data_IF_206021995027
#
_entry.id   IF_206021995027
#
_cell.length_a   1.000
_cell.length_b   1.000
_cell.length_c   1.000
_cell.angle_alpha   90.00
_cell.angle_beta   90.00
_cell.angle_gamma   90.00
#
_symmetry.space_group_name_H-M   'P 1'
#
loop_
_entity.id
_entity.type
_entity.pdbx_description
1 polymer ?
#
# COMPACT_ATOMS: atom_id res chain seq x y z
N UNK A 1 -16.11 8.51 44.47
CA UNK A 1 -15.66 7.53 43.77
C UNK A 1 -16.21 7.99 42.50
N UNK A 2 -14.87 7.74 41.33
CA UNK A 2 -14.82 8.20 39.70
C UNK A 2 -15.36 7.05 39.15
N UNK A 3 -16.68 7.66 38.41
CA UNK A 3 -17.03 6.91 37.69
C UNK A 3 -15.90 6.61 36.29
N UNK A 4 -15.47 5.65 36.41
CA UNK A 4 -14.64 5.14 35.16
C UNK A 4 -15.80 5.04 33.88
N UNK A 5 -16.06 5.30 33.39
CA UNK A 5 -16.74 4.91 31.90
C UNK A 5 -16.35 3.92 30.79
N UNK A 6 -17.78 3.25 30.23
CA UNK A 6 -17.20 2.19 29.80
C UNK A 6 -16.34 2.18 28.55
N UNK A 7 -15.64 3.58 27.72
CA UNK A 7 -14.75 3.84 27.27
C UNK A 7 -13.88 3.88 27.93
N UNK A 8 -13.40 3.72 29.11
CA UNK A 8 -11.99 3.81 29.77
C UNK A 8 -12.04 2.47 30.34
N UNK A 9 -12.92 1.59 30.20
CA UNK A 9 -12.64 0.26 30.89
C UNK A 9 -12.00 -0.69 29.27
N UNK A 10 -12.53 -0.15 28.24
CA UNK A 10 -12.44 -0.71 26.94
C UNK A 10 -10.71 -0.78 26.27
N UNK A 11 -10.27 1.01 26.88
CA UNK A 11 -9.04 1.19 26.49
C UNK A 11 -8.20 0.72 27.30
N UNK A 12 -8.42 0.09 28.86
CA UNK A 12 -7.58 -0.68 29.90
C UNK A 12 -7.17 -1.72 29.62
N UNK A 13 -8.19 -2.16 29.24
CA UNK A 13 -8.15 -3.87 28.51
C UNK A 13 -7.36 -3.66 27.56
N UNK A 14 -7.43 -3.30 26.39
CA UNK A 14 -6.71 -3.43 24.86
C UNK A 14 -5.20 -3.06 25.66
N UNK A 15 -4.85 -1.88 26.60
CA UNK A 15 -3.32 -1.72 27.13
C UNK A 15 -2.72 -3.12 27.68
N UNK A 16 -3.70 -3.47 28.39
CA UNK A 16 -3.21 -4.87 28.65
C UNK A 16 -2.70 -5.69 28.19
N UNK A 17 -3.29 -6.03 27.17
CA UNK A 17 -3.20 -7.27 25.80
C UNK A 17 -1.92 -6.73 24.69
N UNK A 18 -1.98 -5.38 25.07
CA UNK A 18 -0.90 -4.72 24.19
C UNK A 18 0.70 -5.20 24.81
N UNK A 19 0.64 -4.70 26.14
CA UNK A 19 1.52 -5.41 27.36
C UNK A 19 2.07 -6.90 26.82
N UNK A 20 1.03 -7.80 26.93
CA UNK A 20 0.87 -9.04 26.44
C UNK A 20 1.77 -9.56 25.69
N UNK A 21 1.12 -8.51 24.41
CA UNK A 21 1.91 -8.99 23.03
C UNK A 21 3.15 -8.73 22.65
N UNK A 22 3.41 -7.61 23.74
CA UNK A 22 4.65 -6.97 23.38
C UNK A 22 6.23 -8.10 23.86
N UNK A 23 5.46 -8.54 25.02
CA UNK A 23 6.11 -9.81 25.64
C UNK A 23 6.33 -10.98 24.67
N UNK A 24 5.26 -11.40 24.21
CA UNK A 24 5.48 -12.07 22.85
C UNK A 24 6.36 -11.84 21.76
N UNK A 25 6.46 -10.97 21.46
CA UNK A 25 7.09 -9.92 20.39
C UNK A 25 8.98 -9.91 21.15
N UNK A 26 8.85 -9.80 21.96
CA UNK A 26 10.21 -9.61 22.64
C UNK A 26 11.02 -10.93 22.80
N UNK A 27 10.54 -11.56 23.15
CA UNK A 27 10.78 -13.57 23.58
C UNK A 27 10.94 -13.52 22.17
N UNK A 28 10.44 -13.62 21.26
CA UNK A 28 9.82 -13.96 19.98
C UNK A 28 8.82 -15.51 20.04
N UNK A 29 7.87 -15.25 20.90
CA UNK A 29 7.17 -16.34 20.91
C UNK A 29 6.06 -16.07 20.37
N UNK A 30 5.78 -14.67 19.97
CA UNK A 30 4.70 -14.36 18.85
C UNK A 30 4.51 -15.61 17.95
N UNK A 31 5.31 -16.05 16.82
CA UNK A 31 5.02 -16.79 16.15
C UNK A 31 4.42 -18.49 16.54
N UNK A 32 4.70 -18.98 17.55
CA UNK A 32 4.14 -19.93 18.09
C UNK A 32 3.00 -19.55 18.52
N UNK A 33 2.60 -18.62 19.20
CA UNK A 33 1.24 -18.37 19.64
C UNK A 33 0.27 -18.07 18.56
N UNK A 34 0.47 -17.21 17.31
CA UNK A 34 -0.16 -17.46 16.29
C UNK A 34 -0.09 -18.67 15.19
N UNK A 35 0.29 -19.73 15.68
CA UNK A 35 -0.39 -20.90 15.00
C UNK A 35 -1.38 -21.20 14.92
N UNK A 36 -2.40 -21.59 13.41
CA UNK A 36 -3.56 -21.86 13.40
C UNK A 36 -3.64 -23.26 12.69
N UNK A 37 -4.98 -23.61 12.98
CA UNK A 37 -5.40 -25.26 12.91
C UNK A 37 -5.67 -25.01 10.97
N UNK A 38 -5.19 -25.53 10.58
CA UNK A 38 -4.72 -25.60 9.23
C UNK A 38 -6.34 -25.98 8.24
N UNK A 39 -7.52 -26.76 9.04
CA UNK A 39 -8.99 -27.08 8.85
C UNK A 39 -9.88 -25.69 8.88
N UNK A 40 -9.24 -25.06 10.26
CA UNK A 40 -10.70 -24.03 10.54
C UNK A 40 -9.97 -22.91 10.65
N UNK A 41 -8.82 -22.70 10.53
CA UNK A 41 -7.71 -21.56 10.36
C UNK A 41 -7.87 -20.43 11.27
N UNK A 42 -8.30 -21.20 12.72
CA UNK A 42 -8.57 -20.70 14.02
C UNK A 42 -7.41 -20.95 14.91
N UNK A 43 -6.76 -20.02 15.52
CA UNK A 43 -5.67 -20.12 16.57
C UNK A 43 -5.93 -21.19 17.78
N UNK A 44 -4.52 -21.88 17.19
CA UNK A 44 -4.51 -23.50 18.13
C UNK A 44 -4.71 -22.97 19.68
N UNK A 45 -3.73 -22.37 19.87
CA UNK A 45 -3.64 -22.41 21.36
C UNK A 45 -4.85 -20.83 21.95
N UNK A 46 -5.53 -21.21 22.80
CA UNK A 46 -6.91 -20.52 23.66
C UNK A 46 -6.35 -19.26 24.27
N UNK A 47 -5.11 -19.35 24.93
CA UNK A 47 -4.50 -18.49 25.69
C UNK A 47 -4.17 -17.01 24.87
N UNK A 48 -3.32 -17.20 23.30
CA UNK A 48 -3.20 -16.43 22.39
C UNK A 48 -4.53 -16.03 21.62
N UNK A 49 -5.37 -16.69 21.53
CA UNK A 49 -6.44 -16.85 20.61
C UNK A 49 -7.21 -15.12 21.92
N UNK A 50 -7.58 -15.62 23.01
CA UNK A 50 -8.08 -14.51 23.76
C UNK A 50 -7.55 -13.01 23.64
N UNK A 51 -6.31 -13.31 24.04
CA UNK A 51 -5.03 -12.61 23.90
C UNK A 51 -5.44 -11.27 22.77
N UNK A 52 -4.81 -12.16 21.22
CA UNK A 52 -5.24 -11.30 20.19
C UNK A 52 -6.93 -10.78 19.54
N UNK A 53 -7.46 -11.58 20.21
CA UNK A 53 -8.94 -11.12 20.17
C UNK A 53 -9.31 -9.47 20.76
N UNK A 54 -8.79 -9.41 22.16
CA UNK A 54 -8.80 -8.52 23.03
C UNK A 54 -7.75 -7.22 22.56
N UNK A 55 -6.62 -7.18 21.75
CA UNK A 55 -6.12 -6.21 20.87
C UNK A 55 -6.91 -4.84 20.68
N UNK A 56 -6.12 -3.91 20.39
CA UNK A 56 -7.05 -3.17 19.78
C UNK A 56 -7.39 -3.21 18.03
N UNK A 57 -8.05 -2.82 17.81
CA UNK A 57 -8.69 -2.82 15.90
C UNK A 57 -7.37 -1.67 15.69
N UNK A 58 -6.42 -1.88 14.53
CA UNK A 58 -5.52 -0.94 13.98
C UNK A 58 -5.93 -1.30 12.11
N UNK A 59 -6.65 0.29 11.95
CA UNK A 59 -6.95 0.10 10.10
C UNK A 59 -6.58 1.19 9.70
N UNK A 60 -6.54 1.61 8.36
CA UNK A 60 -6.75 2.50 8.05
C UNK A 60 -7.32 3.89 7.77
N UNK A 61 -7.76 3.68 8.85
CA UNK A 61 -8.95 4.67 9.30
C UNK A 61 -8.62 4.92 10.73
N UNK A 62 -7.44 4.42 11.69
CA UNK A 62 -6.74 4.65 12.62
C UNK A 62 -6.27 6.01 13.04
N UNK A 63 -6.50 7.00 13.95
CA UNK A 63 -5.25 7.74 13.84
C UNK A 63 -4.10 8.07 14.51
N UNK A 64 -3.58 8.62 14.51
CA UNK A 64 -2.27 8.54 15.61
C UNK A 64 -2.47 8.97 17.01
N UNK A 65 -3.13 9.55 17.26
CA UNK A 65 -3.85 9.67 18.52
C UNK A 65 -4.49 8.30 18.86
N UNK A 66 -4.97 7.50 18.20
CA UNK A 66 -5.49 6.13 19.03
C UNK A 66 -4.22 5.36 19.34
N UNK A 67 -3.61 5.31 18.20
CA UNK A 67 -2.33 4.64 18.11
C UNK A 67 -1.20 5.30 19.63
N UNK A 68 -1.26 6.45 20.27
CA UNK A 68 -0.48 6.63 21.27
C UNK A 68 -1.58 6.51 22.38
N UNK A 69 -2.99 6.23 22.22
CA UNK A 69 -3.65 5.96 23.60
C UNK A 69 -3.44 4.36 23.99
N UNK A 70 -3.27 3.58 22.22
CA UNK A 70 -3.04 2.39 22.64
C UNK A 70 -1.69 1.13 23.25
N UNK A 71 -0.55 2.57 22.97
CA UNK A 71 1.09 2.68 23.33
C UNK A 71 1.01 1.63 22.56
N UNK A 72 0.67 1.87 20.71
CA UNK A 72 1.58 1.32 19.59
C UNK A 72 2.60 1.65 19.31
N UNK A 73 2.82 3.13 19.37
CA UNK A 73 3.78 4.49 19.41
C UNK A 73 4.02 4.68 20.66
N UNK A 74 5.72 5.07 20.60
CA UNK A 74 5.94 5.79 22.00
C UNK A 74 5.58 7.44 21.48
N UNK A 75 5.58 7.64 20.31
CA UNK A 75 5.44 9.41 19.97
C UNK A 75 5.41 9.56 18.34
N UNK A 76 4.41 10.63 18.08
CA UNK A 76 3.91 11.04 16.81
C UNK A 76 5.82 11.26 15.80
N UNK A 77 5.35 10.64 14.52
CA UNK A 77 6.18 11.30 13.88
C UNK A 77 6.17 12.91 13.65
N UNK A 78 7.20 13.59 14.02
CA UNK A 78 7.07 14.86 14.28
C UNK A 78 7.08 15.34 12.46
N UNK A 79 6.31 16.52 12.77
CA UNK A 79 5.80 17.36 11.69
C UNK A 79 5.13 15.97 10.49
N UNK A 80 4.30 15.40 11.09
CA UNK A 80 3.42 13.87 10.59
C UNK A 80 2.01 14.69 9.23
N UNK A 81 1.57 15.51 9.77
CA UNK A 81 0.26 16.61 9.09
C UNK A 81 1.17 17.37 7.92
N UNK A 82 2.23 18.18 8.03
CA UNK A 82 2.70 18.52 6.99
C UNK A 82 2.87 17.36 5.66
N UNK A 83 2.97 16.25 5.67
CA UNK A 83 3.09 15.40 4.63
C UNK A 83 1.95 15.40 3.78
N UNK A 84 0.25 14.72 4.59
CA UNK A 84 -0.75 14.52 4.35
C UNK A 84 -1.23 16.59 3.58
N UNK A 85 -0.82 17.68 4.53
CA UNK A 85 -0.88 18.60 3.90
C UNK A 85 -0.11 19.33 2.38
N UNK A 86 0.95 18.56 1.98
CA UNK A 86 1.68 18.64 0.70
C UNK A 86 0.16 18.27 -0.33
N UNK A 87 0.19 19.66 -1.38
CA UNK A 87 -0.04 19.29 -2.55
C UNK A 87 0.49 17.49 -3.33
N UNK A 88 -1.01 17.25 -3.73
CA UNK A 88 -0.75 15.74 -4.22
C UNK A 88 -0.01 15.79 -5.65
N UNK A 89 -0.43 17.11 -6.59
CA UNK A 89 -0.67 17.20 -7.83
C UNK A 89 0.88 18.38 -8.45
N UNK A 90 1.55 17.92 -8.11
CA UNK A 90 2.53 19.22 -8.13
C UNK A 90 3.47 18.75 -9.81
N UNK A 91 4.23 20.06 -10.63
CA UNK A 91 4.93 19.82 -11.01
C UNK A 91 6.27 18.53 -10.83
N UNK A 92 6.56 18.06 -11.81
CA UNK A 92 7.85 16.76 -11.54
C UNK A 92 7.13 15.48 -11.15
N UNK A 93 5.48 15.04 -10.43
CA UNK A 93 5.39 13.88 -10.28
C UNK A 93 4.91 13.20 -11.48
N UNK A 94 4.90 11.74 -10.98
CA UNK A 94 4.95 10.75 -11.94
C UNK A 94 3.22 10.44 -12.11
N UNK A 95 2.85 9.58 -13.05
CA UNK A 95 1.56 9.26 -13.27
C UNK A 95 1.17 8.56 -13.80
N UNK A 96 0.36 7.55 -13.61
CA UNK A 96 -0.55 6.69 -14.68
C UNK A 96 -1.46 7.64 -15.56
N UNK A 97 -0.69 7.35 -16.75
CA UNK A 97 -2.21 7.78 -17.61
C UNK A 97 -2.83 6.71 -18.94
N UNK A 98 -3.87 6.76 -19.41
CA UNK A 98 -4.08 6.13 -20.43
C UNK A 98 -3.86 7.01 -22.21
N UNK A 99 -3.11 6.40 -22.62
CA UNK A 99 -2.39 6.86 -24.05
C UNK A 99 -2.75 6.11 -25.22
N UNK A 100 -2.51 6.39 -26.06
CA UNK A 100 -1.52 5.28 -27.62
C UNK A 100 -0.08 5.06 -26.85
N UNK A 101 -0.11 3.63 -27.01
CA UNK A 101 1.22 3.04 -27.17
C UNK A 101 1.78 1.99 -28.36
N UNK A 102 2.90 2.43 -28.65
CA UNK A 102 3.80 1.14 -28.89
C UNK A 102 4.83 0.65 -28.53
N UNK A 103 4.30 -1.17 -28.83
CA UNK A 103 5.69 -2.16 -27.66
C UNK A 103 6.74 -2.13 -28.68
N UNK A 104 6.25 -1.83 -29.71
CA UNK A 104 7.94 -2.92 -31.35
C UNK A 104 9.27 -1.88 -30.56
N UNK A 105 9.76 -3.35 -30.24
CA UNK A 105 11.23 -3.35 -29.62
C UNK A 105 12.62 -2.35 -30.38
N UNK A 106 12.41 -0.94 -30.08
CA UNK A 106 13.58 -0.37 -30.13
C UNK A 106 14.32 -0.61 -29.13
N UNK A 107 14.99 -1.91 -29.32
CA UNK A 107 15.93 -2.18 -28.04
C UNK A 107 15.65 -2.64 -26.59
N UNK A 108 13.96 -2.08 -26.23
CA UNK A 108 13.52 -1.85 -24.81
C UNK A 108 12.49 -2.66 -24.89
N UNK A 109 12.39 -3.97 -24.77
CA UNK A 109 11.16 -4.77 -24.61
C UNK A 109 10.25 -4.28 -23.04
N UNK A 110 8.85 -4.42 -23.08
CA UNK A 110 8.14 -4.13 -22.06
C UNK A 110 7.50 -2.86 -21.84
N UNK A 111 7.64 -1.87 -22.80
CA UNK A 111 7.78 -0.39 -22.20
C UNK A 111 6.82 0.07 -23.13
N UNK A 112 5.47 0.42 -22.95
CA UNK A 112 4.66 1.19 -24.08
C UNK A 112 5.26 2.54 -24.19
N UNK A 113 5.73 2.96 -25.43
CA UNK A 113 6.15 4.41 -25.20
C UNK A 113 5.13 5.09 -26.35
N UNK A 114 4.68 6.60 -25.88
CA UNK A 114 3.73 7.18 -26.81
C UNK A 114 4.20 7.14 -28.62
N UNK A 115 3.03 6.40 -29.21
CA UNK A 115 3.01 6.37 -30.68
C UNK A 115 1.76 6.50 -31.07
N UNK A 116 1.48 7.72 -32.13
CA UNK A 116 0.26 8.42 -32.33
C UNK A 116 -0.46 7.30 -33.22
N UNK A 117 0.08 6.31 -33.54
CA UNK A 117 -0.31 5.11 -34.18
C UNK A 117 -0.35 3.79 -33.56
N UNK A 118 0.20 3.94 -32.23
CA UNK A 118 -0.57 2.47 -31.29
C UNK A 118 -1.77 2.39 -31.15
N UNK A 119 -2.04 1.41 -30.12
CA UNK A 119 -2.93 0.89 -28.97
C UNK A 119 -3.18 1.46 -27.91
N UNK A 120 -4.29 1.61 -27.67
CA UNK A 120 -4.78 2.15 -26.06
C UNK A 120 -4.21 1.13 -25.32
N UNK A 121 -3.33 2.56 -24.01
CA UNK A 121 -2.71 1.06 -23.02
C UNK A 121 -2.40 2.14 -21.96
N UNK A 122 -2.00 2.30 -20.60
CA UNK A 122 -1.36 2.79 -19.69
C UNK A 122 0.43 2.47 -19.79
N UNK A 123 0.69 3.65 -19.29
CA UNK A 123 1.93 4.19 -19.32
C UNK A 123 2.37 4.68 -17.94
N UNK A 124 3.60 4.84 -17.43
CA UNK A 124 4.08 5.23 -15.77
C UNK A 124 4.92 6.43 -16.22
N UNK A 125 5.65 6.39 -17.82
CA UNK A 125 6.43 7.42 -18.02
C UNK A 125 5.44 8.79 -18.79
N UNK A 126 5.10 8.83 -17.57
CA UNK A 126 4.17 10.83 -17.72
C UNK A 126 4.48 11.35 -16.55
N UNK A 127 4.83 12.47 -16.59
CA UNK A 127 5.14 13.59 -15.74
C UNK A 127 4.50 14.36 -15.78
N UNK A 128 3.42 14.84 -14.59
CA UNK A 128 2.54 16.14 -14.67
C UNK A 128 3.89 17.19 -14.46
N UNK A 129 3.53 18.52 -15.34
CA UNK A 129 4.11 19.39 -15.70
C UNK A 129 3.01 20.99 -15.23
N UNK A 130 1.90 20.82 -15.63
CA UNK A 130 1.33 21.75 -15.16
C UNK A 130 -0.51 21.79 -16.11
N UNK A 131 -0.97 22.69 -15.46
CA UNK A 131 -2.76 22.76 -15.61
C UNK A 131 -2.87 23.75 -17.01
N UNK A 132 -4.35 23.29 -17.73
CA UNK A 132 -4.49 24.52 -18.37
C UNK A 132 -6.28 24.03 -18.15
N UNK A 133 -6.66 25.17 -17.77
CA UNK A 133 -8.41 24.87 -16.99
C UNK A 133 -8.71 23.42 -16.76
N UNK A 134 -9.43 22.41 -17.28
CA UNK A 134 -9.60 21.06 -15.86
C UNK A 134 -9.11 19.96 -17.09
N UNK A 135 -7.81 20.68 -17.65
CA UNK A 135 -7.00 19.52 -17.86
C UNK A 135 -5.52 19.55 -17.25
N UNK A 136 -4.95 18.68 -17.13
CA UNK A 136 -3.68 18.68 -16.98
C UNK A 136 -2.19 18.12 -18.11
N UNK A 137 -1.55 18.94 -18.56
CA UNK A 137 -0.35 18.79 -19.31
C UNK A 137 0.79 17.86 -18.57
N UNK A 138 0.97 17.25 -19.61
CA UNK A 138 1.83 15.63 -18.84
C UNK A 138 2.62 15.55 -20.52
N UNK A 139 3.92 15.33 -19.63
CA UNK A 139 5.04 15.27 -20.72
C UNK A 139 4.51 13.74 -20.76
N UNK A 140 4.35 13.04 -21.88
CA UNK A 140 4.60 11.60 -22.12
C UNK A 140 6.10 10.64 -22.56
N UNK A 141 6.55 10.19 -22.16
CA UNK A 141 7.92 9.61 -23.19
C UNK A 141 7.58 9.17 -24.53
N UNK A 142 8.27 9.62 -25.95
CA UNK A 142 8.06 9.49 -26.54
C UNK A 142 7.07 10.12 -27.25
N UNK A 143 6.54 10.96 -26.48
CA UNK A 143 5.69 12.06 -27.77
C UNK A 143 6.45 13.37 -27.89
N UNK A 144 6.17 13.35 -29.09
CA UNK A 144 6.83 15.02 -29.50
C UNK A 144 6.48 16.30 -29.04
N UNK A 145 5.35 15.95 -27.71
CA UNK A 145 4.98 17.22 -27.50
C UNK A 145 4.33 17.20 -26.37
N UNK A 146 3.86 17.92 -25.12
CA UNK A 146 2.89 17.58 -24.29
C UNK A 146 1.50 16.79 -24.29
N UNK A 147 0.57 16.01 -23.72
CA UNK A 147 -0.34 15.84 -23.83
C UNK A 147 -0.90 16.01 -22.84
N UNK A 148 -2.72 16.55 -23.47
CA UNK A 148 -3.97 16.76 -22.27
C UNK A 148 -4.59 15.99 -21.48
N UNK A 149 -4.42 15.35 -20.80
CA UNK A 149 -5.42 14.32 -19.64
C UNK A 149 -6.36 15.25 -19.03
N UNK A 150 -7.87 15.00 -18.86
CA UNK A 150 -8.77 15.24 -18.26
C UNK A 150 -8.51 14.84 -16.75
N UNK A 151 -8.50 15.84 -15.90
CA UNK A 151 -8.82 15.74 -14.56
C UNK A 151 -9.14 14.30 -13.58
N UNK A 152 -10.56 13.99 -14.30
CA UNK A 152 -11.27 13.02 -14.00
C UNK A 152 -10.59 11.56 -14.50
N UNK A 153 -10.14 11.74 -15.71
CA UNK A 153 -8.96 10.56 -16.48
C UNK A 153 -7.96 10.45 -15.31
N UNK A 154 -7.00 11.55 -15.13
CA UNK A 154 -5.57 11.44 -14.16
C UNK A 154 -6.22 10.99 -12.52
N UNK A 155 -7.25 11.18 -11.93
CA UNK A 155 -7.46 11.10 -10.89
C UNK A 155 -8.10 9.57 -10.74
N UNK A 156 -8.88 8.91 -11.73
CA UNK A 156 -9.40 7.60 -11.43
C UNK A 156 -7.82 6.64 -11.75
N UNK A 157 -6.89 6.98 -11.97
CA UNK A 157 -5.49 6.03 -12.17
C UNK A 157 -4.43 6.17 -11.09
N UNK A 158 -4.48 7.51 -10.43
CA UNK A 158 -3.36 7.84 -9.49
C UNK A 158 -4.29 8.28 -7.82
N UNK A 159 -4.99 8.22 -7.56
CA UNK A 159 -5.53 8.01 -6.65
C UNK A 159 -5.57 6.57 -5.77
N UNK A 160 -5.57 6.45 -4.30
CA UNK A 160 -5.48 5.53 -3.42
C UNK A 160 -6.46 4.64 -3.23
N UNK A 161 -6.32 2.98 -3.70
CA UNK A 161 -7.35 2.47 -4.10
C UNK A 161 -8.13 2.12 -2.50
N UNK A 162 -9.53 2.49 -2.66
CA UNK A 162 -10.37 2.47 -1.08
C UNK A 162 -10.39 1.12 -0.86
N UNK A 163 -9.84 0.72 0.22
CA UNK A 163 -10.00 -0.50 0.77
C UNK A 163 -11.03 -0.17 2.12
N UNK A 164 -11.80 -1.09 2.34
CA UNK A 164 -12.53 -1.05 3.54
C UNK A 164 -12.25 -0.66 4.81
N UNK A 165 -12.14 0.21 5.40
CA UNK A 165 -12.25 0.39 6.85
C UNK A 165 -12.60 -1.06 7.94
N UNK A 166 -14.11 -1.40 8.12
CA UNK A 166 -14.47 -2.26 8.34
C UNK A 166 -14.75 -3.46 8.32
N UNK A 167 -14.17 -3.74 6.98
CA UNK A 167 -14.37 -4.64 6.01
C UNK A 167 -14.92 -5.22 4.89
N UNK A 168 -14.31 -6.24 4.38
CA UNK A 168 -14.77 -6.57 2.63
C UNK A 168 -14.02 -7.41 2.18
N UNK A 169 -14.40 -7.98 0.82
CA UNK A 169 -13.48 -8.84 -0.14
C UNK A 169 -12.61 -8.11 -0.88
N UNK A 170 -11.61 -8.78 -1.27
CA UNK A 170 -10.24 -7.64 -1.71
C UNK A 170 -9.96 -9.18 -2.85
N UNK A 171 -10.31 -9.65 -4.28
CA UNK A 171 -9.70 -10.57 -4.81
C UNK A 171 -10.20 -11.91 -4.19
N UNK A 172 -11.26 -12.02 -3.73
CA UNK A 172 -11.83 -13.07 -2.69
C UNK A 172 -11.50 -13.43 -1.58
N UNK A 173 -10.60 -12.56 -1.15
CA UNK A 173 -9.96 -12.85 0.27
C UNK A 173 -10.77 -11.55 0.94
N UNK A 174 -11.02 -12.25 2.71
CA UNK A 174 -11.65 -11.46 3.38
C UNK A 174 -10.66 -10.50 4.17
N UNK A 175 -10.73 -9.16 3.96
CA UNK A 175 -10.19 -8.25 4.58
C UNK A 175 -10.91 -7.63 5.72
N UNK A 176 -10.26 -7.81 7.40
CA UNK A 176 -11.21 -8.10 8.60
C UNK A 176 -9.95 -7.97 9.46
N UNK A 177 -9.85 -6.30 10.05
CA UNK A 177 -8.86 -5.80 10.57
C UNK A 177 -9.31 -6.20 11.96
N UNK A 178 -10.38 -6.54 12.46
CA UNK A 178 -10.98 -6.89 13.63
C UNK A 178 -10.66 -8.49 13.97
N UNK A 179 -10.18 -9.42 12.97
CA UNK A 179 -10.15 -10.44 13.11
C UNK A 179 -8.34 -10.86 14.36
N UNK A 180 -8.40 -11.69 15.40
CA UNK A 180 -7.70 -11.50 16.28
C UNK A 180 -5.97 -11.90 15.35
N UNK A 181 -6.22 -12.59 14.65
CA UNK A 181 -5.09 -12.69 13.67
C UNK A 181 -4.05 -11.32 13.10
N UNK A 182 -5.12 -11.22 12.36
CA UNK A 182 -5.00 -9.78 11.84
C UNK A 182 -4.77 -8.43 12.99
N UNK A 183 -5.35 -8.19 13.79
CA UNK A 183 -4.67 -7.69 15.01
C UNK A 183 -3.36 -7.39 15.64
N UNK A 184 -3.30 -8.94 15.70
CA UNK A 184 -1.84 -9.68 16.38
C UNK A 184 -0.92 -9.07 15.38
N UNK A 185 -0.63 -9.41 14.10
CA UNK A 185 0.13 -9.00 13.05
C UNK A 185 0.75 -7.71 12.85
N UNK A 186 -0.69 -6.90 13.06
CA UNK A 186 -0.94 -5.77 12.50
C UNK A 186 0.10 -5.12 14.17
N UNK A 187 -0.29 -5.38 15.41
CA UNK A 187 0.24 -4.73 16.40
C UNK A 187 1.70 -5.46 17.08
N UNK A 188 1.69 -6.21 16.41
CA UNK A 188 3.07 -6.95 16.21
C UNK A 188 4.51 -5.72 15.60
N UNK A 189 3.64 -5.51 14.48
CA UNK A 189 4.61 -4.42 13.11
C UNK A 189 4.39 -3.70 13.78
N UNK A 190 3.71 -3.06 14.50
CA UNK A 190 4.01 -1.94 15.35
C UNK A 190 4.69 -1.55 16.84
N UNK A 191 5.07 -2.78 17.39
CA UNK A 191 5.98 -2.75 18.13
C UNK A 191 6.95 -3.17 18.25
N UNK A 192 7.28 -3.77 17.07
CA UNK A 192 8.78 -3.95 16.04
C UNK A 192 9.04 -2.64 15.46
N UNK A 193 8.41 -2.05 15.03
CA UNK A 193 9.17 -0.92 14.36
C UNK A 193 9.50 0.36 15.33
N UNK A 194 8.22 -0.06 16.08
CA UNK A 194 8.48 1.10 17.99
C UNK A 194 9.21 2.50 17.64
N UNK A 195 10.36 2.25 18.12
CA UNK A 195 11.32 3.69 18.01
C UNK A 195 11.36 4.30 16.71
N UNK A 196 11.73 3.36 15.72
CA UNK A 196 12.15 3.98 14.36
C UNK A 196 11.10 4.96 13.50
N UNK A 197 9.81 4.75 14.24
CA UNK A 197 8.79 5.41 13.48
C UNK A 197 8.63 6.77 14.14
N UNK A 198 8.92 6.71 15.67
CA UNK A 198 9.26 7.56 16.08
C UNK A 198 10.14 8.84 15.52
N UNK A 199 11.28 8.39 14.87
CA UNK A 199 12.83 8.92 14.37
C UNK A 199 12.12 9.70 12.59
N UNK A 200 10.86 9.39 12.38
CA UNK A 200 10.32 10.10 11.32
C UNK A 200 10.18 11.48 11.43
N UNK A 201 10.82 12.07 10.24
CA UNK A 201 10.83 13.64 10.69
C UNK A 201 10.20 14.37 9.61
N UNK A 202 9.18 14.79 8.88
CA UNK A 202 8.57 15.41 8.19
C UNK A 202 9.01 16.40 7.51
N UNK A 203 9.23 17.36 9.12
CA UNK A 203 9.87 18.69 8.70
C UNK A 203 11.19 18.22 7.31
N UNK A 204 12.22 16.90 7.30
CA UNK A 204 13.04 16.89 6.69
C UNK A 204 12.75 17.35 5.52
N UNK A 205 13.77 17.66 4.42
CA UNK A 205 14.44 17.57 2.86
C UNK A 205 13.72 16.19 2.27
N UNK A 206 12.60 16.12 1.55
CA UNK A 206 11.98 15.03 0.95
C UNK A 206 12.50 13.51 0.56
N UNK A 207 13.74 13.92 0.40
CA UNK A 207 14.72 12.91 0.16
C UNK A 207 15.34 12.11 1.45
N UNK A 208 15.54 12.75 2.07
CA UNK A 208 16.08 12.31 3.20
C UNK A 208 15.29 11.24 3.80
N UNK A 209 14.23 11.86 4.29
CA UNK A 209 12.69 10.87 4.32
C UNK A 209 12.63 10.13 3.93
N UNK A 210 12.26 10.12 2.35
CA UNK A 210 12.16 9.06 1.35
C UNK A 210 13.34 7.10 1.65
N UNK A 211 14.48 7.88 2.44
CA UNK A 211 15.02 6.74 2.29
C UNK A 211 14.64 5.85 3.63
N UNK A 212 14.50 6.85 4.46
CA UNK A 212 14.00 6.15 5.68
C UNK A 212 12.29 5.10 5.98
N UNK A 213 11.77 6.22 5.01
CA UNK A 213 10.44 5.84 4.95
C UNK A 213 10.32 4.02 3.89
N UNK A 214 11.00 4.33 3.08
CA UNK A 214 11.46 3.44 2.17
C UNK A 214 12.20 1.60 3.35
N UNK A 215 12.57 2.11 4.07
CA UNK A 215 13.63 1.09 4.97
C UNK A 215 12.02 0.64 5.58
N UNK A 216 11.17 1.14 5.96
CA UNK A 216 10.36 0.79 7.76
C UNK A 216 9.31 0.33 6.69
N UNK A 217 9.30 0.76 5.54
CA UNK A 217 7.42 -0.08 4.29
C UNK A 217 8.61 -0.95 3.65
N UNK A 218 9.67 -1.25 3.54
CA UNK A 218 10.59 -2.56 3.36
C UNK A 218 10.43 -3.64 4.24
N UNK A 219 10.78 -3.10 5.69
CA UNK A 219 10.31 -4.00 6.63
C UNK A 219 9.11 -4.83 7.17
N UNK A 220 7.97 -3.81 6.85
CA UNK A 220 6.66 -4.23 7.05
C UNK A 220 6.27 -5.00 5.82
N UNK A 221 6.18 -4.75 4.29
CA UNK A 221 6.32 -5.65 3.30
C UNK A 221 6.93 -6.81 3.39
N UNK A 222 7.81 -7.00 3.43
CA UNK A 222 8.66 -8.34 4.01
C UNK A 222 7.99 -9.59 5.20
N UNK A 223 7.02 -8.64 5.93
CA UNK A 223 6.41 -9.47 7.25
C UNK A 223 5.34 -10.45 6.09
N UNK A 224 4.89 -9.75 5.13
CA UNK A 224 3.82 -11.05 4.14
C UNK A 224 4.62 -11.62 3.66
N UNK A 225 4.66 -13.01 4.13
CA UNK A 225 5.52 -14.00 3.89
C UNK A 225 4.40 -14.89 3.11
N UNK A 226 4.03 -15.52 2.11
CA UNK A 226 2.84 -16.64 1.48
C UNK A 226 3.98 -17.15 0.42
N UNK A 227 3.74 -18.60 0.55
CA UNK A 227 4.05 -19.46 -0.33
C UNK A 227 3.04 -19.14 -1.50
N UNK A 228 4.12 -19.09 -2.88
CA UNK A 228 2.96 -19.58 -4.21
C UNK A 228 1.92 -20.52 -4.20
N UNK A 229 0.72 -20.51 -4.67
CA UNK A 229 -0.23 -21.42 -5.16
C UNK A 229 -0.41 -21.78 -6.64
N UNK A 230 0.18 -22.69 -7.50
CA UNK A 230 -0.24 -22.41 -8.86
C UNK A 230 -1.62 -22.56 -9.45
N UNK A 231 -3.28 -22.79 -8.05
CA UNK A 231 -4.10 -22.55 -8.68
C UNK A 231 -4.64 -21.70 -7.40
N UNK A 232 -5.79 -21.00 -7.58
CA UNK A 232 -6.91 -19.98 -6.91
C UNK A 232 -8.18 -20.80 -5.97
N UNK A 233 -8.11 -22.37 -6.50
CA UNK A 233 -9.41 -22.82 -5.55
C UNK A 233 -8.85 -23.25 -4.41
N UNK A 234 -9.89 -22.59 -3.36
CA UNK A 234 -9.69 -22.65 -2.10
C UNK A 234 -9.85 -21.15 -1.05
N UNK A 235 -9.43 -20.17 -1.93
CA UNK A 235 -9.36 -18.78 -0.75
C UNK A 235 -10.45 -17.91 -1.16
N UNK A 236 -11.42 -18.24 -1.70
CA UNK A 236 -12.78 -17.32 -1.57
C UNK A 236 -13.33 -17.83 -0.12
N UNK A 237 -13.07 -16.30 0.74
CA UNK A 237 -13.45 -16.15 2.17
C UNK A 237 -12.70 -16.33 3.12
N UNK A 238 -11.17 -16.61 2.37
CA UNK A 238 -10.14 -16.54 3.47
C UNK A 238 -10.03 -15.37 3.97
N UNK A 239 -9.49 -15.68 5.56
CA UNK A 239 -9.50 -14.40 6.02
C UNK A 239 -7.88 -13.76 5.92
N UNK A 240 -7.82 -13.07 5.36
CA UNK A 240 -6.49 -12.17 4.90
C UNK A 240 -5.12 -12.09 6.26
N UNK A 241 -5.59 -12.33 7.96
CA UNK A 241 -4.86 -12.30 8.92
C UNK A 241 -4.17 -13.76 8.94
N UNK A 242 -5.02 -15.09 8.42
CA UNK A 242 -4.50 -16.03 8.66
C UNK A 242 -3.86 -16.77 7.33
N UNK A 243 -4.26 -15.56 6.36
CA UNK A 243 -2.94 -15.77 5.34
C UNK A 243 -1.80 -15.01 5.44
N UNK A 244 -1.69 -14.32 5.92
CA UNK A 244 -0.23 -13.25 6.07
C UNK A 244 1.48 -14.12 6.41
N UNK A 245 0.89 -15.15 7.09
CA UNK A 245 2.23 -15.64 7.42
C UNK A 245 2.16 -17.52 7.50
N UNK A 246 3.26 -17.83 6.53
CA UNK A 246 3.06 -19.03 5.77
C UNK A 246 1.47 -19.77 5.19
N UNK A 247 0.43 -18.31 4.49
CA UNK A 247 -0.46 -18.44 3.93
C UNK A 247 -0.09 -19.17 2.48
N UNK A 248 -0.88 -19.36 1.50
CA UNK A 248 -0.75 -19.76 0.12
C UNK A 248 -1.57 -19.10 -0.46
N UNK A 249 -1.25 -18.68 -1.93
CA UNK A 249 -2.08 -18.12 -2.46
C UNK A 249 -1.55 -17.65 -4.04
N UNK A 250 -2.28 -16.87 -5.41
CA UNK A 250 -1.55 -16.39 -6.17
C UNK A 250 -1.60 -15.29 -6.05
N UNK A 251 -0.96 -14.42 -7.28
CA UNK A 251 -0.34 -13.04 -7.12
C UNK A 251 -1.81 -12.30 -6.37
N UNK A 252 -3.16 -12.46 -7.33
CA UNK A 252 -4.08 -11.88 -6.50
C UNK A 252 -4.49 -11.61 -4.64
N UNK A 253 -4.32 -12.88 -4.63
CA UNK A 253 -4.62 -13.39 -3.35
C UNK A 253 -3.31 -12.74 -2.28
N UNK A 254 -2.41 -12.91 -2.86
CA UNK A 254 -0.69 -12.01 -2.24
C UNK A 254 -0.86 -10.28 -1.74
N UNK A 255 -1.65 -10.38 -3.16
CA UNK A 255 -1.29 -8.50 -3.44
C UNK A 255 -2.87 -8.55 -2.21
N UNK A 256 -3.89 -8.74 -2.45
CA UNK A 256 -4.99 -8.13 -1.50
C UNK A 256 -4.56 -8.55 -0.05
N UNK A 257 -3.54 -9.39 0.39
CA UNK A 257 -3.34 -9.33 2.03
C UNK A 257 -2.44 -8.41 2.05
N UNK A 258 -1.39 -7.79 1.14
CA UNK A 258 0.02 -7.04 1.39
C UNK A 258 -0.84 -5.67 1.58
N UNK A 259 -1.86 -5.35 0.44
CA UNK A 259 -2.55 -4.03 0.32
C UNK A 259 -3.41 -3.76 1.67
N UNK A 260 -4.01 -4.78 1.75
CA UNK A 260 -5.11 -4.51 3.35
C UNK A 260 -3.77 -4.46 4.99
N UNK A 261 -2.36 -5.16 4.79
CA UNK A 261 -1.92 -5.59 5.81
C UNK A 261 -1.15 -3.98 5.83
N UNK A 262 -0.52 -3.58 4.67
CA UNK A 262 0.23 -2.01 4.57
C UNK A 262 -0.61 -0.59 4.69
N UNK A 263 -1.43 -0.98 4.42
CA UNK A 263 -2.71 0.12 4.56
C UNK A 263 -3.19 0.68 5.73
N UNK A 264 -2.97 -0.50 7.02
CA UNK A 264 -3.27 -0.22 8.58
C UNK A 264 -1.99 0.57 9.00
N UNK A 265 -0.81 1.31 8.07
CA UNK A 265 0.72 1.93 8.76
C UNK A 265 0.32 3.42 7.72
N UNK A 266 -0.35 3.62 6.89
CA UNK A 266 -0.74 4.40 5.90
C UNK A 266 -0.46 5.81 6.45
N UNK A 267 -0.95 5.89 7.28
CA UNK A 267 -1.48 7.23 8.52
C UNK A 267 0.00 7.64 9.04
N UNK A 268 0.50 6.65 9.79
CA UNK A 268 1.49 7.17 10.51
C UNK A 268 2.98 7.14 10.08
N UNK A 269 3.18 6.26 8.49
CA UNK A 269 4.07 6.27 7.62
C UNK A 269 4.40 7.29 6.25
N UNK A 270 2.76 7.67 5.98
CA UNK A 270 2.44 8.89 5.25
C UNK A 270 2.95 8.05 3.97
N UNK A 271 2.06 7.44 3.48
CA UNK A 271 2.05 6.45 2.11
C UNK A 271 0.56 6.12 1.88
N UNK A 272 0.29 5.92 0.60
CA UNK A 272 -0.62 5.42 0.03
C UNK A 272 -0.61 4.30 -1.30
N UNK A 273 -1.87 3.66 -0.85
CA UNK A 273 -1.24 2.42 -1.52
C UNK A 273 -2.16 2.27 -2.80
N UNK A 274 -1.94 1.76 -3.92
CA UNK A 274 -2.73 1.55 -4.91
C UNK A 274 -2.78 -0.19 -5.22
N UNK A 275 -3.87 -0.93 -5.52
CA UNK A 275 -4.04 -2.47 -5.68
C UNK A 275 -3.89 -2.59 -7.36
N UNK A 276 -2.93 -2.66 -7.80
CA UNK A 276 -2.47 -2.75 -9.41
C UNK A 276 -2.85 -4.03 -10.25
N UNK A 277 -3.15 -4.19 -11.37
CA UNK A 277 -2.78 -5.43 -12.09
C UNK A 277 -2.48 -4.99 -13.53
N UNK A 278 -1.02 -5.92 -13.76
CA UNK A 278 0.05 -6.08 -14.99
C UNK A 278 -0.48 -6.75 -15.60
N UNK A 279 0.41 -6.91 -16.67
CA UNK A 279 0.45 -7.92 -17.50
C UNK A 279 2.11 -8.30 -17.91
N UNK A 280 2.32 -9.45 -17.63
CA UNK A 280 3.78 -9.91 -18.29
C UNK A 280 3.97 -9.56 -19.57
N UNK A 281 4.98 -9.04 -20.28
CA UNK A 281 4.64 -9.09 -21.84
C UNK A 281 4.60 -10.59 -22.19
N UNK A 282 5.30 -11.16 -21.86
CA UNK A 282 6.08 -12.82 -22.53
C UNK A 282 5.18 -13.65 -22.50
N UNK A 283 4.12 -13.43 -21.52
CA UNK A 283 3.48 -15.10 -21.41
C UNK A 283 2.07 -14.08 -21.12
N UNK A 284 1.59 -13.01 -21.58
CA UNK A 284 0.29 -12.12 -21.73
C UNK A 284 -0.27 -12.59 -20.44
N UNK A 285 -0.04 -12.93 -19.09
CA UNK A 285 -0.76 -13.58 -18.15
C UNK A 285 -0.83 -12.14 -17.28
N UNK A 286 -2.03 -11.96 -16.66
CA UNK A 286 -2.39 -11.17 -15.79
C UNK A 286 -1.66 -10.98 -14.24
N UNK A 287 -1.42 -10.18 -13.76
CA UNK A 287 -0.10 -9.81 -12.42
C UNK A 287 -0.93 -9.32 -11.64
N UNK A 288 -1.37 -9.43 -10.18
CA UNK A 288 -1.72 -8.70 -9.07
C UNK A 288 -0.50 -8.02 -8.08
N UNK A 289 -0.28 -6.57 -8.24
CA UNK A 289 0.84 -6.02 -6.88
C UNK A 289 0.59 -4.94 -6.66
N UNK A 290 0.84 -4.29 -5.15
CA UNK A 290 0.59 -2.94 -4.91
C UNK A 290 1.47 -1.69 -5.12
N UNK A 291 1.05 -1.20 -5.34
CA UNK A 291 1.50 0.49 -5.50
C UNK A 291 1.74 1.29 -4.64
N UNK A 292 2.77 1.34 -4.21
CA UNK A 292 2.85 2.52 -2.75
C UNK A 292 3.54 4.03 -3.55
N UNK A 293 2.81 4.67 -3.13
CA UNK A 293 3.12 6.19 -2.80
C UNK A 293 3.68 6.46 -1.59
N UNK A 294 5.05 7.41 -1.95
CA UNK A 294 5.31 7.83 -0.04
C UNK A 294 5.45 9.54 -0.83
N UNK A 295 5.12 9.52 0.65
CA UNK A 295 4.54 11.30 1.13
C UNK A 295 5.94 11.76 1.63
N UNK A 296 6.38 12.52 1.52
CA UNK A 296 6.27 14.18 0.78
C UNK A 296 6.86 13.58 -0.69
N UNK A 297 7.55 12.74 -1.29
CA UNK A 297 8.37 12.72 -1.98
C UNK A 297 7.71 12.65 -3.24
N UNK A 298 6.29 11.90 -3.28
CA UNK A 298 5.66 11.64 -4.08
C UNK A 298 6.28 10.40 -5.53
N UNK A 299 7.33 9.84 -4.63
CA UNK A 299 7.94 8.84 -5.59
C UNK A 299 6.94 7.10 -5.34
N UNK A 300 7.00 6.60 -6.19
CA UNK A 300 6.33 4.85 -6.32
C UNK A 300 7.50 4.09 -6.54
N UNK A 301 6.32 3.11 -5.62
CA UNK A 301 7.98 1.81 -5.91
C UNK A 301 6.15 0.29 -5.74
N UNK A 302 6.58 -0.24 -5.88
CA UNK A 302 6.05 -1.47 -6.17
C UNK A 302 6.04 -2.66 -5.31
N UNK A 303 5.16 -3.42 -4.18
CA UNK A 303 5.49 -4.07 -3.70
C UNK A 303 4.41 -5.52 -4.52
N UNK A 304 5.19 -6.58 -4.52
CA UNK A 304 5.11 -7.72 -4.95
C UNK A 304 5.34 -9.06 -4.00
N UNK A 305 4.74 -9.17 -3.14
CA UNK A 305 5.40 -10.45 -2.51
C UNK A 305 5.37 -11.77 -3.15
N UNK A 306 4.36 -11.59 -4.34
CA UNK A 306 4.69 -13.27 -5.33
C UNK A 306 6.33 -13.32 -5.77
N UNK A 307 6.62 -12.61 -6.00
CA UNK A 307 8.03 -12.17 -6.72
C UNK A 307 9.16 -12.15 -5.87
N UNK A 308 8.65 -12.14 -4.83
CA UNK A 308 9.58 -11.44 -3.34
C UNK A 308 10.26 -10.25 -3.46
N UNK A 309 9.44 -8.76 -3.90
CA UNK A 309 9.64 -7.96 -4.04
C UNK A 309 9.13 -6.61 -2.79
N UNK A 310 9.90 -6.97 -1.99
CA UNK A 310 8.62 -6.38 -0.89
C UNK A 310 8.79 -4.26 -1.34
N UNK A 311 9.44 -4.14 -1.91
CA UNK A 311 9.66 -2.20 -2.33
C UNK A 311 10.70 -2.10 -3.29
N UNK A 312 10.58 -2.61 -4.33
CA UNK A 312 11.25 -1.97 -5.79
C UNK A 312 10.79 -0.30 -6.38
N UNK A 313 11.45 0.32 -6.63
CA UNK A 313 11.18 1.65 -7.71
C UNK A 313 10.51 1.03 -8.70
N UNK A 314 9.43 2.23 -8.89
CA UNK A 314 8.13 2.00 -10.01
C UNK A 314 8.91 1.48 -11.37
N UNK A 315 10.05 2.30 -11.83
CA UNK A 315 11.02 2.08 -12.86
C UNK A 315 11.36 0.90 -13.38
N UNK A 316 12.19 0.61 -12.09
CA UNK A 316 13.13 -0.74 -12.04
C UNK A 316 12.08 -2.06 -12.11
N UNK A 317 10.89 -1.97 -11.29
CA UNK A 317 10.41 -3.23 -11.39
C UNK A 317 8.99 -3.12 -12.85
N UNK A 318 9.17 -2.22 -13.63
CA UNK A 318 9.02 -2.65 -15.79
C UNK A 318 10.50 -2.11 -16.28
N UNK A 319 11.70 -2.49 -16.07
CA UNK A 319 12.71 -2.26 -16.99
C UNK A 319 13.47 -3.04 -17.14
N UNK A 320 13.91 -3.92 -15.19
CA UNK A 320 15.44 -4.92 -15.75
C UNK A 320 15.03 -6.13 -16.32
N UNK A 321 16.53 -6.03 -17.28
CA UNK A 321 16.43 -7.22 -18.08
C UNK A 321 17.28 -8.40 -17.21
N UNK A 322 17.60 -8.36 -16.11
CA UNK A 322 17.06 -9.24 -15.10
C UNK A 322 16.05 -10.24 -14.72
N UNK A 323 15.24 -9.41 -14.77
CA UNK A 323 13.43 -10.06 -14.57
C UNK A 323 12.84 -10.33 -15.89
N UNK A 324 13.01 -11.73 -15.99
CA UNK A 324 12.39 -12.21 -17.09
C UNK A 324 10.69 -11.93 -17.80
N UNK A 325 10.39 -11.28 -16.92
CA UNK A 325 8.80 -10.50 -17.61
C UNK A 325 9.00 -9.10 -17.30
N UNK A 326 8.90 -8.50 -18.60
CA UNK A 326 8.14 -6.71 -18.37
C UNK A 326 7.01 -6.82 -18.20
N UNK A 327 6.53 -5.97 -17.34
CA UNK A 327 5.13 -5.61 -17.01
C UNK A 327 4.99 -4.51 -17.70
N UNK A 328 3.64 -4.71 -18.01
CA UNK A 328 2.85 -3.19 -18.82
C UNK A 328 1.15 -3.54 -17.76
N UNK A 329 1.25 -1.95 -16.94
CA UNK A 329 -0.18 -1.91 -16.21
C UNK A 329 -1.61 -2.03 -17.29
N UNK A 330 -2.46 -2.96 -16.60
CA UNK A 330 -3.67 -3.38 -17.27
C UNK A 330 -4.69 -2.26 -16.98
N UNK A 331 -4.67 -2.21 -15.26
CA UNK A 331 -5.87 -1.66 -14.25
C UNK A 331 -5.28 -1.77 -12.90
N UNK A 332 -6.50 -1.04 -12.85
CA UNK A 332 -6.47 -0.81 -11.09
C UNK A 332 -7.29 -1.06 -10.26
N UNK A 333 -7.18 -1.83 -9.56
CA UNK A 333 -8.74 -2.28 -8.83
C UNK A 333 -8.76 -1.76 -7.25
N UNK A 334 -10.00 -1.83 -7.19
CA UNK A 334 -10.74 -1.19 -6.28
C UNK A 334 -11.38 -0.01 -6.33
N UNK A 335 -12.62 0.59 -5.91
CA UNK A 335 -12.68 1.81 -6.09
C UNK A 335 -12.47 2.94 -5.23
N UNK A 336 -12.04 3.95 -6.39
CA UNK A 336 -10.80 5.13 -6.15
C UNK A 336 -11.65 5.91 -5.09
N UNK A 337 -10.96 6.31 -3.87
CA UNK A 337 -11.72 7.40 -3.64
C UNK A 337 -10.84 8.89 -4.19
N UNK A 338 -11.90 8.85 -5.34
CA UNK A 338 -11.69 10.00 -5.98
C UNK A 338 -12.48 11.28 -5.84
N UNK A 339 -11.72 12.02 -4.25
CA UNK A 339 -11.78 13.01 -3.43
C UNK A 339 -10.65 13.92 -3.49
N UNK A 340 -10.24 14.98 -4.80
CA UNK A 340 -9.29 15.69 -4.92
C UNK A 340 -9.77 16.75 -4.49
N UNK A 341 -9.54 17.38 -3.55
CA UNK A 341 -9.73 18.94 -2.74
C UNK A 341 -8.69 19.94 -3.62
N UNK A 342 -8.84 21.20 -4.21
CA UNK A 342 -8.43 22.27 -4.39
C UNK A 342 -6.95 22.14 -4.07
N UNK A 343 -7.14 22.33 -3.02
CA UNK A 343 -5.28 22.11 -2.21
C UNK A 343 -4.80 21.37 -2.51
N UNK A 344 -4.91 20.14 -3.14
CA UNK A 344 -4.02 19.45 -3.23
C UNK A 344 -3.62 18.99 -4.77
N UNK A 345 -3.89 20.30 -5.58
CA UNK A 345 -3.44 20.54 -6.69
C UNK A 345 -2.42 21.89 -6.69
N UNK A 346 -1.46 22.11 -7.22
CA UNK A 346 -0.75 22.76 -6.89
C UNK A 346 0.18 22.92 -8.40
N UNK A 347 -0.37 23.62 -9.16
CA UNK A 347 0.50 23.03 -11.02
C UNK A 347 0.08 25.07 -11.05
N UNK A 348 1.39 25.21 -12.19
CA UNK A 348 0.99 26.47 -12.76
C UNK A 348 -0.17 26.64 -13.95
N UNK A 349 -0.78 27.46 -14.19
CA UNK A 349 -1.50 27.38 -15.56
C UNK A 349 -0.60 28.03 -16.64
N UNK A 350 -0.68 27.27 -17.64
CA UNK A 350 -0.34 27.43 -19.22
C UNK A 350 -1.61 27.47 -20.12
N UNK A 351 -1.43 28.70 -20.86
CA UNK A 351 -1.87 28.99 -22.09
C UNK A 351 -2.47 27.30 -23.06
N UNK A 352 -3.49 26.96 -23.63
CA UNK A 352 -4.06 25.72 -24.15
C UNK A 352 -2.76 26.10 -25.54
N UNK A 353 -2.30 25.04 -25.95
CA UNK A 353 -1.06 24.69 -26.97
C UNK A 353 -2.01 24.95 -28.22
#
# INVERSE_FOLDING_TARGET
MTTTTASGRIADVGRHSVDGLRELVLTGGFLRAAVVDKHTGEIVDSEARALFSALPTISPATTVDELLEHRMIKRAPRDLHRAYHQPKYRPGRELFVRTKLSWESRGRRGVGFFDSNGEPGFTHRAVLRAQCGDEFVVDVEGAPSPLMFTRADVFAWNEPSGLPSSGGAISGVQVDYSSPLMKAHICAAYLELGDELAELDFAAQPEDILEYQQVLVHKLASRVNMSYAGRSEGYAGARSGSLLRGGQGVCFVQRAVAGAFLSAFSRVLAFETQMAVGSTLRLGVPHGFVVITLRPSLKRFVCDPAWAEPMTDLRVAFFDANWGHDRRLVEIEGQQDVTVRPAEVDLPEEDAP
#
